data_IF_059607775163
#
_entry.id   IF_059607775163
#
_cell.length_a   1.000
_cell.length_b   1.000
_cell.length_c   1.000
_cell.angle_alpha   90.00
_cell.angle_beta   90.00
_cell.angle_gamma   90.00
#
_symmetry.space_group_name_H-M   'P 1'
#
loop_
_entity.id
_entity.type
_entity.pdbx_description
1 polymer ?
#
# COMPACT_ATOMS: atom_id res chain seq x y z
N UNK A 1 -5.11 -19.78 -7.82
CA UNK A 1 -3.70 -20.27 -7.91
C UNK A 1 -3.47 -19.26 -6.79
N UNK A 2 -3.00 -19.55 -5.34
CA UNK A 2 -2.92 -18.56 -4.55
C UNK A 2 -1.40 -18.57 -4.40
N UNK A 3 -0.14 -17.21 -4.23
CA UNK A 3 0.98 -17.47 -3.91
C UNK A 3 1.15 -16.10 -2.70
N UNK A 4 2.54 -16.24 -2.39
CA UNK A 4 3.21 -15.62 -1.29
C UNK A 4 4.35 -14.82 -2.60
N UNK A 5 4.32 -13.34 -2.47
CA UNK A 5 5.50 -13.15 -3.15
C UNK A 5 6.87 -12.16 -1.49
N UNK A 6 8.09 -12.50 -2.04
CA UNK A 6 8.72 -11.84 -0.95
C UNK A 6 9.64 -11.39 -2.10
N UNK A 7 9.49 -9.98 -2.17
CA UNK A 7 10.76 -8.74 -3.26
C UNK A 7 10.94 -8.58 -2.37
N UNK A 8 12.72 -8.53 -2.85
CA UNK A 8 13.61 -8.00 -1.92
C UNK A 8 14.02 -6.12 -2.47
N UNK A 9 14.07 -5.44 -1.33
CA UNK A 9 14.18 -3.76 -1.92
C UNK A 9 15.61 -3.26 -2.10
N UNK A 10 17.04 -4.32 -1.23
CA UNK A 10 17.75 -3.57 -1.36
C UNK A 10 18.53 -3.28 -2.13
N UNK A 11 19.30 -2.40 -2.44
CA UNK A 11 20.35 -2.15 -3.62
C UNK A 11 19.79 -0.58 -3.72
N UNK A 12 19.45 -0.33 -5.63
CA UNK A 12 19.56 0.81 -5.47
C UNK A 12 17.74 1.58 -4.73
N UNK A 13 16.65 1.03 -4.63
CA UNK A 13 15.80 1.23 -3.90
C UNK A 13 16.18 2.03 -2.57
N UNK A 14 16.85 1.53 -1.93
CA UNK A 14 16.82 1.93 -0.27
C UNK A 14 18.29 2.85 -0.21
N UNK A 15 18.90 2.86 -1.64
CA UNK A 15 19.83 4.30 -1.71
C UNK A 15 19.28 5.32 -2.01
N UNK A 16 18.44 5.85 -2.90
CA UNK A 16 17.45 6.96 -2.45
C UNK A 16 16.93 7.38 -0.91
N UNK A 17 17.39 9.09 -0.95
CA UNK A 17 16.56 9.36 0.06
C UNK A 17 15.26 9.32 0.35
N UNK A 18 14.37 8.88 1.88
CA UNK A 18 13.28 8.93 2.13
C UNK A 18 12.67 10.48 1.80
N UNK A 19 12.86 11.43 1.91
CA UNK A 19 12.32 12.67 1.70
C UNK A 19 12.63 12.78 -0.33
N UNK A 20 13.20 12.36 -0.79
CA UNK A 20 13.55 12.96 -2.15
C UNK A 20 11.90 11.87 -3.35
N UNK A 21 11.38 11.04 -3.01
CA UNK A 21 10.14 10.58 -3.63
C UNK A 21 9.06 10.36 -2.32
N UNK A 22 7.75 10.20 -2.84
CA UNK A 22 6.53 9.94 -2.17
C UNK A 22 6.59 8.09 -1.98
N UNK A 23 7.72 7.45 -2.04
CA UNK A 23 7.64 5.99 -1.71
C UNK A 23 8.47 5.99 -0.33
N UNK A 24 7.58 5.42 0.33
CA UNK A 24 8.15 5.23 1.85
C UNK A 24 8.87 4.10 2.28
N UNK A 25 9.41 3.98 3.72
CA UNK A 25 9.57 2.24 3.97
C UNK A 25 10.97 1.92 3.15
N UNK A 26 11.73 2.57 2.99
CA UNK A 26 12.80 2.48 1.91
C UNK A 26 13.88 1.58 3.22
N UNK A 27 13.75 1.63 4.25
CA UNK A 27 14.70 0.89 5.49
C UNK A 27 14.18 -0.43 5.41
N UNK A 28 12.72 -1.10 4.78
CA UNK A 28 12.42 -2.20 4.97
C UNK A 28 13.01 -2.79 3.70
N UNK A 29 13.63 -4.24 3.82
CA UNK A 29 14.54 -4.70 3.00
C UNK A 29 13.26 -5.99 2.28
N UNK A 30 12.34 -6.43 2.66
CA UNK A 30 11.26 -6.70 2.16
C UNK A 30 9.94 -6.64 1.70
N UNK A 31 9.17 -6.54 1.14
CA UNK A 31 7.77 -6.86 1.30
C UNK A 31 7.25 -7.86 1.00
N UNK A 32 6.32 -8.48 1.99
CA UNK A 32 5.11 -9.49 1.64
C UNK A 32 4.38 -8.85 1.00
N UNK A 33 4.15 -9.90 -0.13
CA UNK A 33 3.03 -9.38 -0.73
C UNK A 33 1.75 -11.30 -0.75
N UNK A 34 0.64 -10.79 -0.25
CA UNK A 34 -0.24 -12.01 -0.48
C UNK A 34 -1.55 -12.16 -1.28
N UNK A 35 -1.41 -13.37 -2.22
CA UNK A 35 -2.16 -12.91 -3.76
C UNK A 35 -3.07 -14.16 -3.51
N UNK A 36 -4.35 -13.95 -3.12
CA UNK A 36 -5.23 -15.18 -3.12
C UNK A 36 -5.90 -15.24 -4.86
N UNK A 37 -5.69 -15.93 -5.40
CA UNK A 37 -6.80 -16.06 -6.79
C UNK A 37 -7.53 -17.13 -7.45
N UNK A 38 -8.70 -16.97 -7.28
CA UNK A 38 -9.27 -18.45 -7.53
C UNK A 38 -10.81 -17.75 -8.81
N UNK A 39 -10.99 -18.90 -9.32
CA UNK A 39 -11.94 -18.79 -10.29
C UNK A 39 -13.48 -19.25 -9.57
N UNK A 40 -13.47 -20.00 -8.64
CA UNK A 40 -14.72 -20.96 -8.36
C UNK A 40 -15.59 -20.04 -7.35
N UNK A 41 -16.76 -19.12 -7.53
CA UNK A 41 -17.27 -18.42 -6.24
C UNK A 41 -17.51 -18.80 -5.05
N UNK A 42 -17.91 -20.21 -5.28
CA UNK A 42 -18.56 -20.81 -3.81
C UNK A 42 -17.09 -20.57 -2.89
N UNK A 43 -16.11 -20.63 -3.53
CA UNK A 43 -14.77 -20.04 -2.33
C UNK A 43 -14.41 -19.37 -1.96
N UNK A 44 -15.47 -18.29 -1.90
CA UNK A 44 -15.14 -16.77 -1.90
C UNK A 44 -14.29 -16.55 -0.58
N UNK A 45 -14.88 -16.98 0.27
CA UNK A 45 -14.74 -16.84 2.05
C UNK A 45 -13.93 -17.85 2.10
N UNK A 46 -13.34 -18.96 1.89
CA UNK A 46 -12.35 -19.47 2.25
C UNK A 46 -11.01 -18.75 1.98
N UNK A 47 -10.93 -18.27 0.48
CA UNK A 47 -9.66 -17.74 -0.07
C UNK A 47 -9.81 -16.46 0.77
N UNK A 48 -10.79 -15.08 0.61
CA UNK A 48 -10.74 -13.87 1.61
C UNK A 48 -9.99 -14.70 3.08
N UNK A 49 -10.66 -15.77 4.11
CA UNK A 49 -9.92 -16.20 4.88
C UNK A 49 -8.64 -16.15 4.92
N UNK A 50 -8.65 -17.61 3.90
CA UNK A 50 -6.34 -17.91 4.09
C UNK A 50 -6.07 -16.89 3.98
N UNK A 51 -6.70 -15.48 3.07
CA UNK A 51 -5.33 -14.24 2.80
C UNK A 51 -5.67 -13.50 4.33
N UNK A 52 -6.77 -13.40 4.69
CA UNK A 52 -6.49 -12.70 6.23
C UNK A 52 -5.85 -13.14 7.24
N UNK A 53 -6.04 -14.62 7.26
CA UNK A 53 -5.55 -15.33 8.14
C UNK A 53 -3.71 -15.04 8.24
N UNK A 54 -3.53 -15.56 6.92
CA UNK A 54 -2.16 -15.23 6.70
C UNK A 54 -1.22 -14.01 7.21
N UNK A 55 -2.20 -12.89 6.44
CA UNK A 55 -1.84 -11.46 7.25
C UNK A 55 -1.54 -11.24 8.35
N UNK A 56 -2.70 -11.64 9.60
CA UNK A 56 -2.78 -11.72 10.82
C UNK A 56 -1.42 -12.44 11.79
N UNK A 57 -1.32 -13.47 11.02
CA UNK A 57 0.05 -14.28 11.41
C UNK A 57 0.96 -13.75 11.29
N UNK A 58 1.50 -13.18 9.96
CA UNK A 58 2.84 -12.26 9.61
C UNK A 58 2.20 -10.68 10.32
N UNK A 59 1.73 -9.77 10.16
CA UNK A 59 1.25 -8.85 10.96
C UNK A 59 2.24 -8.77 12.26
N UNK A 60 2.36 -9.48 13.04
CA UNK A 60 3.15 -8.91 14.45
C UNK A 60 4.58 -9.14 14.16
N UNK A 61 5.06 -9.45 13.04
CA UNK A 61 6.63 -9.43 12.61
C UNK A 61 7.10 -8.33 11.20
N UNK A 62 5.90 -7.43 11.06
CA UNK A 62 6.12 -6.68 10.51
C UNK A 62 6.50 -5.16 10.80
N UNK A 63 6.76 -4.18 10.10
CA UNK A 63 7.40 -3.11 10.33
C UNK A 63 6.00 -1.85 10.52
N UNK A 64 4.73 -2.56 9.84
CA UNK A 64 3.74 -1.40 9.42
C UNK A 64 3.66 -1.06 8.50
N UNK A 65 4.52 -0.48 7.80
CA UNK A 65 4.70 0.16 6.30
C UNK A 65 3.93 -0.88 5.29
N UNK A 66 2.95 0.19 4.42
CA UNK A 66 2.33 -0.55 2.97
C UNK A 66 3.11 -0.26 1.45
N UNK A 67 3.16 -1.03 1.20
CA UNK A 67 3.07 -0.19 -0.31
C UNK A 67 2.02 0.06 -1.19
N UNK A 68 1.78 1.25 -1.71
CA UNK A 68 0.37 1.45 -2.31
C UNK A 68 0.12 0.98 -3.10
N UNK A 69 0.77 0.94 -3.99
CA UNK A 69 0.49 -0.12 -5.32
C UNK A 69 -0.35 -1.61 -4.90
N UNK A 70 0.34 -2.35 -3.85
CA UNK A 70 -0.34 -3.71 -3.47
C UNK A 70 -1.59 -3.57 -2.41
N UNK A 71 -1.95 -2.16 -1.99
CA UNK A 71 -3.47 -1.67 -1.60
C UNK A 71 -4.51 -2.12 -2.72
N UNK A 72 -5.55 -2.95 -2.19
CA UNK A 72 -6.64 -2.43 -2.83
C UNK A 72 -8.05 -1.71 -2.44
N UNK A 73 -9.16 -2.23 -2.00
CA UNK A 73 -9.98 -0.85 -1.16
C UNK A 73 -9.95 -0.87 -0.05
N UNK A 74 -8.96 -0.61 0.84
CA UNK A 74 -8.92 -0.45 2.01
C UNK A 74 -9.04 0.60 3.03
N UNK A 75 -9.13 1.65 2.57
CA UNK A 75 -9.98 2.76 2.90
C UNK A 75 -8.50 3.87 3.38
N UNK A 76 -8.78 5.08 3.54
CA UNK A 76 -8.44 6.32 3.84
C UNK A 76 -7.02 6.21 4.71
N UNK A 77 -7.05 5.17 5.59
CA UNK A 77 -5.49 5.34 7.00
C UNK A 77 -5.24 3.98 6.10
N UNK A 78 -5.32 3.40 5.45
CA UNK A 78 -3.92 2.21 4.87
C UNK A 78 -2.95 3.40 3.96
N UNK A 79 -3.75 4.13 2.97
CA UNK A 79 -3.31 5.10 2.08
C UNK A 79 -2.50 5.74 2.95
N UNK A 80 -2.60 6.68 3.77
CA UNK A 80 -2.17 7.30 4.73
C UNK A 80 -0.76 6.26 5.37
N UNK A 81 -0.87 5.10 5.61
CA UNK A 81 0.02 4.25 5.99
C UNK A 81 1.26 4.02 4.72
N UNK A 82 0.38 3.74 4.04
CA UNK A 82 1.82 4.03 2.89
C UNK A 82 2.47 4.81 2.13
N UNK A 83 2.15 6.32 2.45
CA UNK A 83 2.78 7.52 2.50
C UNK A 83 3.85 7.93 3.33
N UNK A 84 3.17 7.59 4.71
CA UNK A 84 3.21 8.39 5.92
C UNK A 84 2.47 9.71 6.24
N UNK A 85 2.51 10.33 7.22
CA UNK A 85 1.73 11.17 7.13
C UNK A 85 2.54 12.39 6.83
N UNK A 86 3.84 12.83 6.72
CA UNK A 86 4.42 14.12 6.06
C UNK A 86 4.18 14.18 4.83
N UNK A 87 5.01 13.30 4.28
CA UNK A 87 4.33 12.74 2.29
C UNK A 87 3.20 12.76 2.10
N UNK A 88 1.97 12.40 2.54
CA UNK A 88 0.71 12.53 2.65
C UNK A 88 0.20 13.99 2.52
N UNK A 89 0.34 14.96 3.35
CA UNK A 89 0.51 15.97 3.54
C UNK A 89 0.85 17.17 2.33
N UNK A 90 2.05 16.80 1.91
CA UNK A 90 2.86 17.17 0.23
C UNK A 90 1.81 16.74 -0.48
N UNK A 91 1.46 15.45 -0.49
CA UNK A 91 0.62 14.97 -1.58
C UNK A 91 -1.08 15.41 -1.58
N UNK A 92 -1.03 15.96 -0.58
CA UNK A 92 -2.72 16.58 -0.76
C UNK A 92 -2.33 18.17 -0.62
N UNK A 93 -1.07 18.48 -0.36
CA UNK A 93 -1.12 20.12 -1.21
C UNK A 93 -0.67 20.35 -2.80
N UNK A 94 -0.40 19.29 -3.35
CA UNK A 94 0.13 19.13 -4.30
C UNK A 94 -1.37 18.80 -5.18
N UNK A 95 -2.20 17.80 -4.74
CA UNK A 95 -3.44 17.66 -5.14
C UNK A 95 -4.46 18.85 -4.80
N UNK A 96 -4.45 20.11 -4.40
CA UNK A 96 -5.06 21.19 -4.07
C UNK A 96 -4.89 22.36 -4.96
N UNK A 97 -3.45 22.31 -5.63
CA UNK A 97 -2.88 23.07 -6.17
C UNK A 97 -3.35 22.67 -8.08
N UNK A 98 -3.08 21.44 -8.16
CA UNK A 98 -3.44 20.68 -9.55
C UNK A 98 -4.40 20.02 -10.10
N UNK A 99 -5.04 19.92 -8.96
CA UNK A 99 -6.54 18.66 -9.26
C UNK A 99 -7.23 19.01 -8.05
N UNK A 100 -7.97 20.78 -7.70
CA UNK A 100 -8.78 20.34 -6.79
C UNK A 100 -10.10 20.21 -6.27
N UNK A 101 -10.43 19.97 -7.76
CA UNK A 101 -12.29 19.36 -8.28
C UNK A 101 -11.81 18.14 -7.87
N UNK A 102 -10.68 17.44 -7.97
CA UNK A 102 -10.78 16.03 -7.51
C UNK A 102 -10.95 15.25 -9.03
N UNK A 103 -10.96 16.02 -10.17
CA UNK A 103 -10.91 14.82 -11.27
C UNK A 103 -10.18 13.41 -11.43
N UNK A 104 -8.75 13.71 -11.01
CA UNK A 104 -8.33 12.36 -10.84
C UNK A 104 -8.55 11.67 -9.52
N UNK A 105 -9.76 10.08 -9.45
CA UNK A 105 -10.18 10.53 -8.44
C UNK A 105 -10.35 8.47 -7.98
N UNK A 106 -9.67 8.05 -9.47
CA UNK A 106 -9.58 6.61 -8.65
C UNK A 106 -8.17 5.90 -8.30
N UNK A 107 -8.41 4.74 -7.92
CA UNK A 107 -7.72 3.96 -7.25
C UNK A 107 -7.15 4.54 -5.43
N UNK A 108 -6.07 4.70 -5.42
CA UNK A 108 -5.71 4.84 -4.25
C UNK A 108 -5.51 6.81 -4.22
N UNK A 109 -6.80 6.93 -4.47
CA UNK A 109 -7.00 8.49 -4.50
C UNK A 109 -6.76 9.55 -3.17
N UNK A 110 -5.89 10.72 -3.48
CA UNK A 110 -5.70 11.69 -2.44
C UNK A 110 -6.31 13.06 -2.54
N UNK A 111 -6.95 12.77 -1.75
CA UNK A 111 -8.42 13.39 -1.99
C UNK A 111 -8.02 15.25 -1.86
N UNK A 112 -8.51 16.12 -2.00
CA UNK A 112 -8.05 17.55 -1.80
C UNK A 112 -8.44 17.90 -0.56
N UNK A 113 -8.06 18.83 0.28
CA UNK A 113 -8.45 19.37 1.79
C UNK A 113 -9.43 20.58 1.13
N UNK A 114 -10.53 20.44 1.53
CA UNK A 114 -11.61 21.82 1.44
C UNK A 114 -11.06 22.94 2.30
#
# INVERSE_FOLDING_TARGET
>A
MSKILIPNLLGAVNRVRDDETPYSHRDAPFIINIISMWSDTTKNEENIKWAKDLWNAIQPFATGGVYVNFLMTEGADRIMAAYGKEKYERLVALKNKYDPTNFFSLNQNIKPKK
#
